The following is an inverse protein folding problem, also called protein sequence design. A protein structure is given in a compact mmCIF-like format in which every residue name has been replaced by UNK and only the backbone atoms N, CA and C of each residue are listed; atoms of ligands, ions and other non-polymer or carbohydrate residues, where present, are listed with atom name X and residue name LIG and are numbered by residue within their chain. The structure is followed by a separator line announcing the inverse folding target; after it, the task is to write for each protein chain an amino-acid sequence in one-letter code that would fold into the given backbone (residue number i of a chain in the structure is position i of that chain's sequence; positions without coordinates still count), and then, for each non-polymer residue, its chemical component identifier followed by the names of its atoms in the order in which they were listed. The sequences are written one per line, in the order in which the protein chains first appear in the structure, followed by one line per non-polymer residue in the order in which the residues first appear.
data_IF_760363618115
#
_entry.id   IF_760363618115
#
_cell.length_a   1.000
_cell.length_b   1.000
_cell.length_c   1.000
_cell.angle_alpha   90.00
_cell.angle_beta   90.00
_cell.angle_gamma   90.00
#
_symmetry.space_group_name_H-M   'P 1'
#
loop_
_entity.id
_entity.type
_entity.pdbx_description
1 polymer ?
#
# COMPACT_ATOMS: atom_id res chain seq x y z
N UNK A 1 15.11 -8.77 21.84
CA UNK A 1 13.94 -9.11 21.32
C UNK A 1 13.07 -9.28 21.91
N UNK A 2 12.06 -7.66 22.23
CA UNK A 2 10.99 -7.68 23.44
C UNK A 2 9.56 -7.89 22.90
N UNK A 3 9.05 -8.36 21.96
CA UNK A 3 8.40 -8.59 21.20
C UNK A 3 7.33 -9.57 21.30
N UNK A 4 8.20 -10.75 21.77
CA UNK A 4 7.95 -11.93 22.54
C UNK A 4 8.46 -12.42 23.89
N UNK A 5 7.14 -11.64 24.85
CA UNK A 5 7.37 -11.68 25.98
C UNK A 5 6.00 -11.39 26.69
N UNK A 6 5.41 -12.35 28.20
CA UNK A 6 4.11 -11.69 28.87
C UNK A 6 4.23 -10.31 29.26
N UNK A 7 5.32 -9.69 29.58
CA UNK A 7 5.82 -8.46 30.27
C UNK A 7 6.51 -7.75 29.65
N UNK A 8 6.30 -6.43 29.58
CA UNK A 8 6.82 -5.39 29.17
C UNK A 8 6.72 -4.05 30.12
N UNK A 9 8.12 -3.41 29.94
CA UNK A 9 7.96 -2.08 30.54
C UNK A 9 8.03 -0.89 29.94
N UNK A 10 7.41 0.01 29.89
CA UNK A 10 7.56 1.00 28.51
C UNK A 10 7.52 2.53 29.63
N UNK A 11 7.73 3.38 28.95
CA UNK A 11 7.43 4.72 29.51
C UNK A 11 5.72 5.13 28.78
N UNK A 12 5.14 6.04 29.62
CA UNK A 12 3.90 5.81 29.52
C UNK A 12 3.47 6.86 28.16
N UNK A 13 4.64 7.42 27.68
CA UNK A 13 4.37 8.13 26.34
C UNK A 13 4.95 6.86 25.43
N UNK A 14 5.12 5.81 25.54
CA UNK A 14 5.52 4.85 24.62
C UNK A 14 3.93 3.70 24.09
N UNK A 15 2.99 4.31 24.74
CA UNK A 15 1.89 3.35 24.94
C UNK A 15 0.71 4.13 24.30
N UNK A 16 -0.30 3.46 23.86
CA UNK A 16 -1.14 3.85 23.26
C UNK A 16 -2.45 2.89 23.56
N UNK A 17 -4.10 3.89 23.97
CA UNK A 17 -4.74 3.22 24.30
C UNK A 17 -5.65 3.20 23.31
N UNK A 18 -6.21 2.07 23.22
CA UNK A 18 -7.00 1.35 21.82
C UNK A 18 -8.71 0.97 22.38
N UNK A 19 -9.41 0.55 21.84
CA UNK A 19 -10.60 0.31 21.80
C UNK A 19 -10.37 -0.71 23.03
N UNK A 20 -11.60 -1.21 24.03
CA UNK A 20 -11.47 -2.44 24.49
C UNK A 20 -12.41 -3.09 23.37
N UNK A 21 -13.04 -3.00 22.26
CA UNK A 21 -13.87 -3.82 21.28
C UNK A 21 -13.18 -4.86 20.61
N UNK A 22 -11.67 -4.52 20.46
CA UNK A 22 -10.91 -4.80 19.49
C UNK A 22 -10.40 -6.63 20.07
N UNK A 23 -9.90 -6.94 19.45
CA UNK A 23 -9.38 -8.54 19.98
C UNK A 23 -7.80 -7.86 20.08
N UNK A 24 -7.16 -8.85 20.57
CA UNK A 24 -5.50 -8.87 20.82
C UNK A 24 -4.82 -9.18 19.41
N UNK A 25 -5.76 -9.69 18.62
CA UNK A 25 -4.93 -9.80 17.45
C UNK A 25 -4.93 -8.71 16.29
N UNK A 26 -6.10 -8.16 16.58
CA UNK A 26 -6.70 -6.82 15.88
C UNK A 26 -5.81 -5.29 16.82
N UNK A 27 -5.04 -5.83 17.48
CA UNK A 27 -4.20 -4.53 18.18
C UNK A 27 -3.09 -4.82 17.58
N UNK A 28 -2.84 -6.09 18.05
CA UNK A 28 -1.28 -6.53 17.07
C UNK A 28 -0.45 -6.09 15.63
N UNK A 29 -1.88 -5.36 15.02
CA UNK A 29 -2.03 -4.94 13.54
C UNK A 29 -1.77 -3.36 13.63
N UNK A 30 -1.41 -2.98 14.75
CA UNK A 30 -1.05 -1.01 15.08
C UNK A 30 0.01 -0.93 14.58
N UNK A 31 1.15 -1.22 14.37
CA UNK A 31 2.47 -1.26 13.76
C UNK A 31 2.40 -1.19 11.70
N UNK A 32 1.98 -2.57 11.83
CA UNK A 32 1.77 -2.79 10.53
C UNK A 32 0.87 -2.02 9.66
N UNK A 33 -0.10 -1.42 10.54
CA UNK A 33 -1.67 0.02 10.17
C UNK A 33 -0.34 1.17 10.02
N UNK A 34 0.21 1.29 11.25
CA UNK A 34 0.69 2.83 10.91
C UNK A 34 1.59 3.46 9.57
N UNK A 35 2.44 1.67 9.12
CA UNK A 35 3.92 1.79 8.73
C UNK A 35 2.48 2.58 6.75
N UNK A 36 1.66 1.43 7.36
CA UNK A 36 0.81 1.94 5.91
C UNK A 36 0.06 3.09 5.47
N UNK A 37 -0.56 3.98 7.31
CA UNK A 37 -0.98 5.00 6.79
C UNK A 37 -0.17 6.21 6.63
N UNK A 38 1.19 5.66 7.38
CA UNK A 38 2.21 6.30 6.51
C UNK A 38 2.36 7.07 5.19
N UNK A 39 2.85 5.79 4.82
CA UNK A 39 2.62 5.62 3.17
C UNK A 39 1.81 6.18 2.42
N UNK A 40 0.36 5.71 3.00
CA UNK A 40 -0.61 6.84 2.33
C UNK A 40 -0.67 8.03 2.12
N UNK A 41 -0.34 8.39 3.47
CA UNK A 41 -0.50 10.25 4.05
C UNK A 41 0.92 10.82 3.00
N UNK A 42 2.08 9.93 2.53
CA UNK A 42 3.28 10.44 1.25
C UNK A 42 2.62 10.48 0.12
N UNK A 43 2.03 9.73 -0.12
CA UNK A 43 1.28 9.40 -1.25
C UNK A 43 -0.01 10.56 -1.44
N UNK A 44 -0.09 11.12 -0.55
CA UNK A 44 -1.50 12.59 -0.54
C UNK A 44 -3.02 11.90 -1.49
N UNK A 45 -3.05 10.13 -0.66
CA UNK A 45 -4.27 9.94 -1.57
C UNK A 45 -5.61 10.81 -1.74
N UNK A 46 -6.32 10.81 -2.38
CA UNK A 46 -7.35 11.72 -2.31
C UNK A 46 -8.75 10.75 -3.09
N UNK A 47 -9.81 11.29 -2.68
CA UNK A 47 -11.24 10.58 -2.66
C UNK A 47 -11.45 10.82 -4.17
N UNK A 48 -11.76 9.54 -4.80
CA UNK A 48 -11.52 9.12 -6.07
C UNK A 48 -10.64 8.83 -6.65
N UNK A 49 -9.23 9.12 -6.45
CA UNK A 49 -8.04 8.77 -7.41
C UNK A 49 -7.93 6.73 -7.58
N UNK A 50 -7.73 6.46 -8.74
CA UNK A 50 -7.39 5.33 -8.64
C UNK A 50 -5.90 5.10 -8.28
N UNK A 51 -5.26 3.90 -7.34
CA UNK A 51 -4.62 3.89 -6.66
C UNK A 51 -4.70 1.83 -7.16
N UNK A 52 -3.48 1.87 -7.07
CA UNK A 52 -2.68 0.37 -7.83
C UNK A 52 -2.12 -0.21 -7.00
N UNK A 53 -2.01 -1.51 -6.67
CA UNK A 53 -1.00 -1.79 -5.52
C UNK A 53 -1.00 -3.17 -5.91
N UNK A 54 0.39 -3.10 -6.19
CA UNK A 54 1.27 -4.66 -6.68
C UNK A 54 1.77 -5.39 -5.47
N UNK A 55 1.35 -6.52 -5.61
CA UNK A 55 1.34 -7.56 -4.77
C UNK A 55 -0.06 -7.80 -3.60
N UNK A 56 -0.70 -8.94 -2.94
CA UNK A 56 -2.03 -9.00 -2.13
C UNK A 56 -1.17 -9.97 -0.85
N UNK A 57 -0.18 -9.94 -0.94
CA UNK A 57 0.13 -10.16 1.13
C UNK A 57 -0.18 -9.58 1.63
N UNK A 58 -0.01 -9.80 3.24
CA UNK A 58 -0.41 -9.06 4.18
C UNK A 58 -0.29 -6.93 4.28
N UNK A 59 1.14 -7.20 4.05
CA UNK A 59 1.30 -5.47 3.62
C UNK A 59 0.72 -4.96 2.49
N UNK A 60 0.30 -5.93 1.12
CA UNK A 60 -0.53 -5.42 0.03
C UNK A 60 -1.75 -5.39 0.24
N UNK A 61 -2.27 -6.01 1.16
CA UNK A 61 -4.31 -6.21 1.26
C UNK A 61 -4.10 -4.53 2.29
N UNK A 62 -3.29 -4.50 3.46
CA UNK A 62 -3.74 -3.18 4.28
C UNK A 62 -3.14 -2.08 3.79
N UNK A 63 -2.31 -1.65 2.55
CA UNK A 63 -1.87 -0.88 1.73
C UNK A 63 -3.81 -0.71 1.05
N UNK A 64 -4.44 -1.56 0.19
CA UNK A 64 -4.92 -1.61 -0.15
C UNK A 64 -6.67 -1.10 0.44
N UNK A 65 -7.11 -1.43 1.30
CA UNK A 65 -7.57 -1.36 2.61
C UNK A 65 -7.67 0.07 2.87
N UNK A 66 -6.23 0.62 3.89
CA UNK A 66 -6.51 2.23 3.85
C UNK A 66 -6.50 2.99 2.74
N UNK A 67 -6.16 2.52 1.42
CA UNK A 67 -6.23 3.25 0.46
C UNK A 67 -8.04 3.43 0.09
N UNK A 68 -8.82 2.29 0.38
CA UNK A 68 -10.16 2.31 0.04
C UNK A 68 -10.18 3.15 1.68
N UNK A 69 -10.23 3.10 2.33
CA UNK A 69 -10.76 4.15 3.82
C UNK A 69 -10.41 5.50 3.60
N UNK A 70 -9.32 6.22 2.78
CA UNK A 70 -9.20 7.28 2.27
C UNK A 70 -10.05 7.88 1.24
N UNK A 71 -11.23 6.79 0.63
CA UNK A 71 -11.74 7.27 -0.20
C UNK A 71 -11.42 6.78 -1.88
N UNK A 72 -9.91 5.92 -2.13
CA UNK A 72 -10.12 6.08 -3.54
C UNK A 72 -10.43 4.23 -4.08
N UNK A 73 -10.42 4.50 -5.40
CA UNK A 73 -11.02 3.43 -6.26
C UNK A 73 -9.50 2.84 -5.86
N UNK A 74 -9.41 1.39 -5.69
CA UNK A 74 -8.45 0.33 -5.37
C UNK A 74 -8.20 -1.00 -6.63
N UNK A 75 -7.37 -0.88 -6.99
CA UNK A 75 -6.76 -2.62 -7.64
C UNK A 75 -5.93 -3.00 -7.33
N UNK A 76 -6.11 -4.26 -7.15
CA UNK A 76 -5.07 -5.09 -6.87
C UNK A 76 -4.09 -5.88 -7.89
N UNK A 77 -2.78 -6.12 -7.86
CA UNK A 77 -2.08 -6.96 -9.10
C UNK A 77 -1.92 -8.08 -8.19
N UNK A 78 -1.89 -9.26 -8.64
CA UNK A 78 -1.25 -10.30 -7.83
C UNK A 78 -1.22 -11.56 -8.70
N UNK A 79 -0.05 -12.56 -8.40
CA UNK A 79 0.18 -13.74 -9.56
C UNK A 79 -0.53 -14.93 -8.98
N UNK A 80 -1.01 -14.85 -7.61
CA UNK A 80 -1.36 -16.27 -6.69
C UNK A 80 -2.95 -15.98 -6.79
N UNK A 81 -3.80 -16.92 -7.56
CA UNK A 81 -5.54 -17.07 -7.04
C UNK A 81 -5.76 -17.43 -5.76
N UNK A 82 -4.85 -17.56 -4.91
CA UNK A 82 -5.48 -17.68 -3.47
C UNK A 82 -5.70 -16.63 -2.93
N UNK A 83 -4.16 -15.30 -3.15
CA UNK A 83 -4.50 -14.37 -2.33
C UNK A 83 -5.10 -13.17 -3.32
N UNK A 84 -5.90 -13.63 -4.71
CA UNK A 84 -6.44 -12.63 -5.34
C UNK A 84 -7.85 -12.75 -5.00
N UNK A 85 -8.59 -14.13 -4.60
CA UNK A 85 -9.77 -14.70 -3.73
C UNK A 85 -10.06 -14.03 -2.55
N UNK A 86 -8.89 -14.01 -1.76
CA UNK A 86 -8.57 -13.38 0.08
C UNK A 86 -8.80 -11.68 -0.55
N UNK A 87 -7.88 -11.24 -1.35
CA UNK A 87 -8.70 -9.42 -1.73
C UNK A 87 -10.25 -9.43 -1.93
N UNK A 88 -10.85 -10.13 -2.83
CA UNK A 88 -12.07 -9.67 -3.02
C UNK A 88 -13.24 -10.17 -1.95
N UNK A 89 -12.21 -11.06 -1.08
CA UNK A 89 -13.13 -11.31 0.21
C UNK A 89 -13.23 -10.24 0.75
N UNK A 90 -11.92 -9.70 1.16
CA UNK A 90 -12.07 -8.15 1.68
C UNK A 90 -12.65 -7.07 1.30
N UNK A 91 -13.04 -7.52 0.37
CA UNK A 91 -14.34 -6.45 -0.47
C UNK A 91 -13.45 -5.16 -1.77
N UNK A 92 -12.25 -5.61 -2.15
CA UNK A 92 -11.67 -5.12 -3.23
C UNK A 92 -12.17 -5.86 -4.37
N UNK A 93 -12.92 -5.32 -5.09
CA UNK A 93 -13.83 -5.56 -6.72
C UNK A 93 -12.68 -5.45 -7.21
N UNK A 94 -11.56 -4.98 -7.55
CA UNK A 94 -10.89 -4.97 -8.85
C UNK A 94 -9.56 -5.55 -8.92
N UNK A 95 -9.18 -6.89 -9.10
CA UNK A 95 -8.08 -7.79 -8.83
C UNK A 95 -7.58 -8.28 -10.46
N UNK A 96 -6.23 -8.37 -10.47
CA UNK A 96 -6.02 -8.74 -11.77
C UNK A 96 -5.20 -10.02 -11.30
N UNK A 97 -5.20 -10.93 -12.40
CA UNK A 97 -4.34 -11.85 -12.33
C UNK A 97 -2.99 -11.58 -13.18
N UNK A 98 -2.05 -11.42 -12.61
CA UNK A 98 -0.87 -10.76 -13.23
C UNK A 98 0.02 -12.07 -13.90
N UNK A 99 -0.58 -13.51 -13.76
CA UNK A 99 -0.01 -14.91 -13.94
C UNK A 99 -0.68 -15.06 -15.31
N UNK A 100 -1.78 -14.07 -15.72
CA UNK A 100 -2.35 -14.96 -17.01
C UNK A 100 -3.02 -13.45 -17.90
N UNK A 101 -2.59 -12.56 -17.05
CA UNK A 101 -2.67 -10.75 -17.98
C UNK A 101 -1.38 -9.72 -17.97
N UNK A 102 -1.24 -9.16 -18.65
CA UNK A 102 -0.49 -8.03 -18.72
C UNK A 102 -0.77 -6.98 -17.92
N UNK A 103 -0.29 -7.09 -16.22
CA UNK A 103 -1.02 -6.10 -15.37
C UNK A 103 -1.24 -4.38 -16.03
N UNK A 104 0.36 -4.23 -16.57
CA UNK A 104 -0.06 -2.73 -17.24
C UNK A 104 -0.86 -2.50 -18.13
N UNK A 105 -1.37 -3.28 -19.05
CA UNK A 105 -2.55 -3.11 -19.85
C UNK A 105 -3.86 -3.13 -19.41
N UNK A 106 -3.82 -4.10 -18.32
CA UNK A 106 -5.18 -4.29 -17.62
C UNK A 106 -5.45 -3.13 -16.49
N UNK A 107 -4.47 -2.11 -16.34
CA UNK A 107 -4.77 -1.25 -15.64
C UNK A 107 -5.08 0.06 -16.40
N UNK A 108 -4.46 0.21 -17.53
CA UNK A 108 -4.56 0.74 -18.82
C UNK A 108 -5.60 0.74 -19.20
N UNK A 109 -6.45 -0.91 -19.26
CA UNK A 109 -7.91 -1.51 -19.72
C UNK A 109 -9.15 -0.63 -18.79
N UNK A 110 -8.74 -0.58 -17.30
CA UNK A 110 -9.42 -0.29 -16.44
C UNK A 110 -9.77 1.20 -15.86
N UNK A 111 -8.81 1.82 -16.39
CA UNK A 111 -8.82 3.16 -16.48
C UNK A 111 -9.12 4.10 -17.62
N UNK A 112 -9.40 3.85 -18.96
CA UNK A 112 -10.28 3.97 -19.88
C UNK A 112 -8.69 4.96 -20.94
N UNK A 113 -7.32 4.58 -20.57
CA UNK A 113 -6.32 4.59 -20.90
C UNK A 113 -5.54 5.83 -20.02
N UNK A 114 -6.11 6.18 -18.97
CA UNK A 114 -5.89 7.21 -18.37
C UNK A 114 -4.34 6.98 -17.17
N UNK A 115 -4.38 5.40 -16.77
CA UNK A 115 -3.54 5.16 -15.95
C UNK A 115 -3.78 5.89 -14.24
N UNK A 116 -3.05 5.19 -13.20
CA UNK A 116 -3.38 5.19 -11.91
C UNK A 116 -2.82 6.41 -11.68
N UNK A 117 -3.42 7.20 -10.77
CA UNK A 117 -2.91 8.49 -10.05
C UNK A 117 -1.97 8.04 -9.00
N UNK A 118 -2.37 6.71 -8.27
CA UNK A 118 -0.83 6.19 -7.07
C UNK A 118 -0.61 4.68 -7.66
N UNK A 119 0.50 4.40 -7.41
CA UNK A 119 1.01 3.44 -7.33
C UNK A 119 1.91 2.49 -5.96
N UNK A 120 1.61 1.72 -5.48
CA UNK A 120 2.06 1.11 -4.23
C UNK A 120 2.88 -0.19 -4.72
N UNK A 121 4.05 -0.20 -5.07
CA UNK A 121 4.53 -1.42 -4.83
C UNK A 121 4.96 -2.14 -3.50
N UNK A 122 4.10 -3.19 -2.98
CA UNK A 122 3.82 -3.81 -1.61
C UNK A 122 4.70 -5.55 -2.45
N UNK A 123 5.85 -5.22 -3.02
CA UNK A 123 6.66 -6.47 -3.58
C UNK A 123 8.07 -5.54 -3.96
N UNK A 124 9.03 -6.17 -3.35
CA UNK A 124 10.53 -5.56 -3.75
C UNK A 124 11.24 -6.23 -4.86
N UNK A 125 10.81 -6.60 -5.73
CA UNK A 125 11.36 -6.83 -7.07
C UNK A 125 11.28 -6.05 -8.67
N UNK A 126 12.65 -5.83 -8.89
CA UNK A 126 12.68 -5.04 -10.67
C UNK A 126 11.49 -5.29 -11.46
N UNK A 127 10.87 -6.18 -11.48
CA UNK A 127 9.49 -6.62 -12.25
C UNK A 127 8.61 -5.45 -11.95
N UNK A 128 8.10 -5.94 -10.76
CA UNK A 128 6.65 -5.07 -9.97
C UNK A 128 7.49 -3.16 -10.33
N UNK A 129 8.31 -3.04 -9.94
CA UNK A 129 9.31 -1.61 -9.70
C UNK A 129 8.74 -1.45 -11.41
N UNK A 130 9.11 -1.61 -12.27
CA UNK A 130 9.44 -1.51 -13.75
C UNK A 130 7.58 -1.30 -14.13
N UNK A 131 6.56 -2.41 -13.95
CA UNK A 131 5.36 -2.29 -13.91
C UNK A 131 4.92 -1.37 -13.60
N UNK A 132 4.84 -1.02 -12.30
CA UNK A 132 4.42 0.15 -11.53
C UNK A 132 4.83 1.76 -11.89
N UNK A 133 5.67 1.92 -12.54
CA UNK A 133 5.82 3.13 -12.77
C UNK A 133 5.38 3.10 -14.22
N UNK A 134 4.96 2.07 -15.25
CA UNK A 134 4.87 1.74 -16.19
C UNK A 134 2.88 2.71 -16.35
N UNK A 135 2.43 2.03 -14.91
CA UNK A 135 1.14 1.83 -14.81
C UNK A 135 0.72 3.28 -14.41
N UNK A 136 1.59 4.50 -14.36
CA UNK A 136 1.47 5.78 -13.86
C UNK A 136 0.63 6.57 -14.55
N UNK A 137 -0.75 7.27 -14.27
CA UNK A 137 -1.09 8.27 -15.22
C UNK A 137 0.17 8.95 -16.28
N UNK A 138 -0.08 9.47 -17.02
CA UNK A 138 0.77 10.64 -17.88
C UNK A 138 1.49 11.67 -17.12
N UNK A 139 0.73 12.51 -16.28
CA UNK A 139 0.89 13.46 -15.57
C UNK A 139 0.94 13.36 -14.15
N UNK A 140 1.64 13.82 -13.24
CA UNK A 140 1.36 13.69 -11.86
C UNK A 140 1.31 12.43 -11.22
N UNK A 141 1.54 11.48 -11.87
CA UNK A 141 1.50 9.76 -11.03
C UNK A 141 2.57 10.06 -10.08
N UNK A 142 2.05 9.27 -9.05
CA UNK A 142 2.89 9.00 -7.91
C UNK A 142 3.28 7.45 -7.65
N UNK A 143 4.66 7.12 -7.26
CA UNK A 143 4.87 5.69 -6.87
C UNK A 143 5.54 5.54 -5.17
N UNK A 144 4.84 4.49 -4.66
CA UNK A 144 5.45 4.37 -3.41
C UNK A 144 6.25 2.97 -3.61
N UNK A 145 7.65 3.52 -3.12
CA UNK A 145 8.05 2.13 -3.20
C UNK A 145 8.12 1.39 -1.59
N UNK A 146 7.20 0.97 -1.27
CA UNK A 146 6.46 0.25 -0.16
C UNK A 146 7.58 -0.94 0.17
N UNK A 147 7.58 -2.03 -0.42
CA UNK A 147 8.49 -2.83 0.12
C UNK A 147 10.22 -2.62 -0.45
N UNK A 148 10.68 -3.10 0.50
CA UNK A 148 12.35 -3.27 0.08
C UNK A 148 12.69 -4.64 -0.20
N UNK A 149 13.84 -5.18 -1.40
CA UNK A 149 13.90 -6.50 -1.76
C UNK A 149 15.10 -6.58 -1.99
N UNK A 150 15.44 -8.43 -1.66
CA UNK A 150 16.15 -9.09 -1.79
C UNK A 150 16.00 -9.60 -3.08
N UNK A 151 17.19 -10.19 -3.74
CA UNK A 151 18.58 -9.29 -4.27
C UNK A 151 18.35 -7.93 -4.70
N UNK A 152 18.80 -7.12 -4.12
CA UNK A 152 18.46 -5.41 -4.50
C UNK A 152 17.93 -5.33 -6.00
N UNK A 153 16.71 -4.79 -6.02
CA UNK A 153 16.20 -4.56 -7.26
C UNK A 153 16.62 -3.32 -7.90
N UNK A 154 16.60 -3.33 -8.93
CA UNK A 154 17.15 -2.30 -9.91
C UNK A 154 15.56 -1.55 -10.59
N UNK A 155 15.88 -0.26 -11.02
CA UNK A 155 14.85 0.62 -11.46
C UNK A 155 15.14 1.41 -12.56
N UNK A 156 14.84 1.06 -13.54
CA UNK A 156 15.94 2.27 -14.32
C UNK A 156 14.95 3.33 -14.82
N UNK A 157 14.62 4.36 -15.01
CA UNK A 157 14.04 5.97 -14.52
C UNK A 157 15.10 6.94 -15.98
N UNK A 158 14.11 7.28 -16.82
CA UNK A 158 14.62 8.32 -17.13
C UNK A 158 13.93 9.42 -16.92
N UNK A 159 15.51 10.65 -16.39
CA UNK A 159 15.20 11.40 -15.24
C UNK A 159 14.47 12.95 -15.95
N UNK A 160 14.21 12.78 -17.60
CA UNK A 160 13.75 13.32 -18.34
C UNK A 160 11.76 13.39 -18.17
N UNK A 161 11.80 12.00 -18.40
CA UNK A 161 9.93 11.75 -17.76
C UNK A 161 10.07 12.29 -16.72
N UNK A 162 10.68 11.99 -15.72
CA UNK A 162 9.92 12.54 -14.01
C UNK A 162 9.85 14.06 -14.22
N UNK A 163 10.51 14.44 -14.94
CA UNK A 163 10.67 16.45 -14.83
C UNK A 163 9.32 16.14 -16.08
N UNK A 164 9.24 16.12 -17.21
CA UNK A 164 8.37 16.74 -17.94
C UNK A 164 6.64 16.02 -17.67
N UNK A 165 6.62 14.83 -17.62
CA UNK A 165 5.48 14.37 -16.68
C UNK A 165 5.25 14.74 -14.97
N UNK A 166 6.43 15.08 -14.30
CA UNK A 166 6.10 15.90 -12.97
C UNK A 166 5.79 14.77 -12.19
N UNK A 167 6.20 13.36 -12.48
CA UNK A 167 6.20 12.15 -12.03
C UNK A 167 6.61 12.40 -10.19
N UNK A 168 6.39 11.87 -9.26
CA UNK A 168 6.92 11.53 -7.95
C UNK A 168 7.14 9.77 -7.55
N UNK A 169 8.74 9.45 -7.29
CA UNK A 169 8.83 8.50 -6.89
C UNK A 169 9.19 8.81 -5.16
N UNK A 170 8.66 7.88 -4.09
CA UNK A 170 8.80 8.40 -2.84
C UNK A 170 8.70 6.74 -2.56
N UNK A 171 10.18 7.12 -1.36
CA UNK A 171 10.60 5.86 -0.36
C UNK A 171 9.32 6.10 0.62
N UNK A 172 9.19 5.12 1.60
CA UNK A 172 8.61 5.28 2.78
C UNK A 172 9.32 3.93 3.66
N UNK A 173 9.75 4.19 4.87
CA UNK A 173 10.07 3.53 5.98
C UNK A 173 9.74 3.94 7.49
N UNK A 174 9.21 2.78 8.33
CA UNK A 174 8.66 3.20 9.53
C UNK A 174 7.26 3.39 9.71
N UNK A 175 6.96 4.45 10.46
CA UNK A 175 6.19 5.23 11.34
C UNK A 175 5.96 6.04 12.30
N UNK A 176 5.69 8.01 12.03
CA UNK A 176 5.81 9.10 13.17
C UNK A 176 4.25 8.23 13.94
N UNK A 177 5.06 8.81 15.32
CA UNK A 177 3.63 8.75 16.02
C UNK A 177 2.49 9.54 16.04
N UNK A 178 2.29 10.20 15.01
CA UNK A 178 0.89 11.05 13.98
C UNK A 178 0.14 9.45 13.52
N UNK A 179 1.28 8.93 13.07
CA UNK A 179 0.23 7.45 12.14
C UNK A 179 -0.15 6.30 13.32
N UNK A 180 0.28 6.28 14.61
CA UNK A 180 0.01 5.28 15.15
C UNK A 180 -1.50 5.55 15.74
N UNK A 181 -1.24 7.10 15.75
CA UNK A 181 -2.60 7.56 16.03
C UNK A 181 -3.89 7.10 15.62
N UNK A 182 -3.37 7.65 14.10
CA UNK A 182 -4.39 7.70 12.96
C UNK A 182 -4.86 5.70 12.94
N UNK A 183 -3.90 5.17 13.28
CA UNK A 183 -3.70 3.37 12.62
C UNK A 183 -4.98 2.71 14.05
N UNK A 184 -4.26 3.98 15.27
CA UNK A 184 -5.00 3.44 16.29
C UNK A 184 -6.83 4.02 16.11
N UNK A 185 -6.96 4.64 15.84
CA UNK A 185 -8.14 5.21 15.50
C UNK A 185 -8.74 4.38 14.51
N UNK A 186 -8.28 3.74 13.24
CA UNK A 186 -8.71 3.26 12.17
C UNK A 186 -8.80 1.69 13.18
N UNK A 187 -8.25 1.34 13.45
CA UNK A 187 -8.58 -0.13 14.26
C UNK A 187 -9.42 -0.08 15.03
N UNK A 188 -9.73 0.82 15.84
CA UNK A 188 -10.26 0.54 17.41
C UNK A 188 -11.64 1.07 16.45
N UNK A 189 -12.45 1.54 15.45
CA UNK A 189 -13.26 2.05 14.43
C UNK A 189 -14.01 0.92 13.33
N UNK A 190 -13.11 0.20 13.43
CA UNK A 190 -13.31 -1.06 12.59
C UNK A 190 -12.92 -0.04 10.91
N UNK A 191 -12.27 0.66 10.44
CA UNK A 191 -11.88 1.21 9.25
C UNK A 191 -11.51 0.77 8.26
#
# INVERSE_FOLDING_TARGET
DRGFSNYKVSHYTDVMKMSKDITAAEAGFLEPVATVVSGAKKLRIKPAETVVVIGAGTMGLLNAQVAKAFGARVIISELTEKKLSRAREMGIAEVIDAKSNNPVEEVMRLTDGKGADAVIAAVGNTIAYKQGYEMLKKMEGRFLLFAAGYPQPEMQINPNEIHYRRLEIIGTMNADVADFVDAAFMISNKI
#
